data_IF_906426156939
#
_entry.id   IF_906426156939
#
_cell.length_a   1.000
_cell.length_b   1.000
_cell.length_c   1.000
_cell.angle_alpha   90.00
_cell.angle_beta   90.00
_cell.angle_gamma   90.00
#
_symmetry.space_group_name_H-M   'P 1'
#
loop_
_entity.id
_entity.type
_entity.pdbx_description
1 polymer ?
#
# COMPACT_ATOMS: atom_id res chain seq x y z
N UNK A 1 13.00 -11.91 1.93
CA UNK A 1 12.02 -12.96 0.96
C UNK A 1 10.87 -12.65 -0.05
N UNK A 2 10.32 -13.32 -0.67
CA UNK A 2 8.74 -13.49 -0.89
C UNK A 2 7.32 -13.54 0.38
N UNK A 3 8.86 -14.59 1.30
CA UNK A 3 7.59 -15.05 2.60
C UNK A 3 7.59 -13.78 3.64
N UNK A 4 8.62 -13.39 4.07
CA UNK A 4 8.89 -12.02 4.88
C UNK A 4 7.79 -11.12 4.15
N UNK A 5 8.05 -10.30 2.65
CA UNK A 5 7.18 -9.43 2.31
C UNK A 5 5.58 -10.12 2.03
N UNK A 6 5.20 -11.39 1.98
CA UNK A 6 3.47 -11.53 2.13
C UNK A 6 3.01 -11.33 3.85
N UNK A 7 4.45 -11.67 4.74
CA UNK A 7 3.97 -11.74 6.18
C UNK A 7 3.95 -9.95 6.39
N UNK A 8 5.12 -9.14 6.22
CA UNK A 8 4.81 -7.52 6.48
C UNK A 8 3.44 -7.32 6.14
N UNK A 9 2.89 -7.56 4.44
CA UNK A 9 1.90 -7.25 4.18
C UNK A 9 0.22 -7.76 4.98
N UNK A 10 0.46 -8.75 5.68
CA UNK A 10 -0.61 -9.21 6.55
C UNK A 10 -0.51 -8.63 7.92
N UNK A 11 0.87 -8.28 8.14
CA UNK A 11 0.80 -7.66 9.39
C UNK A 11 0.71 -6.33 9.53
N UNK A 12 0.89 -5.70 8.55
CA UNK A 12 -0.04 -4.14 8.41
C UNK A 12 -0.91 -4.07 7.98
N UNK A 13 -2.24 -5.31 7.51
CA UNK A 13 -3.27 -5.06 7.31
C UNK A 13 -3.86 -5.50 8.10
N UNK A 14 -3.26 -6.51 9.60
CA UNK A 14 -4.01 -6.42 10.71
C UNK A 14 -4.21 -5.45 11.56
N UNK A 15 -2.75 -5.01 11.34
CA UNK A 15 -2.89 -3.32 12.08
C UNK A 15 -3.66 -2.11 11.94
N UNK A 16 -4.30 -2.28 10.52
CA UNK A 16 -5.18 -1.17 9.89
C UNK A 16 -6.64 -1.71 10.61
N UNK A 17 -6.66 -2.95 10.28
CA UNK A 17 -7.98 -3.69 10.64
C UNK A 17 -8.11 -3.55 12.27
N UNK A 18 -7.38 -3.84 12.86
CA UNK A 18 -7.39 -3.51 14.75
C UNK A 18 -8.00 -1.89 14.82
N UNK A 19 -7.05 -0.59 13.59
CA UNK A 19 -7.30 0.68 14.55
C UNK A 19 -8.89 0.80 13.85
N UNK A 20 -9.84 0.87 12.91
CA UNK A 20 -10.53 0.36 12.31
C UNK A 20 -11.73 -0.22 13.59
N UNK A 21 -11.72 -1.83 13.79
CA UNK A 21 -12.29 -2.61 14.24
C UNK A 21 -12.26 -1.79 16.37
N UNK A 22 -11.38 -1.03 16.45
CA UNK A 22 -11.68 0.03 17.39
C UNK A 22 -12.64 1.15 17.68
N UNK A 23 -12.94 1.56 16.18
CA UNK A 23 -14.22 1.83 16.14
C UNK A 23 -15.35 1.39 16.33
N UNK A 24 -15.42 0.16 16.51
CA UNK A 24 -16.95 -0.61 16.41
C UNK A 24 -17.74 -1.07 15.28
N UNK A 25 -16.40 -0.47 13.98
CA UNK A 25 -17.54 -1.02 12.79
C UNK A 25 -16.50 -2.04 11.71
N UNK A 26 -16.08 -3.19 12.13
CA UNK A 26 -15.62 -3.79 11.97
C UNK A 26 -16.69 -4.99 11.06
N UNK A 27 -18.14 -4.84 11.14
CA UNK A 27 -19.21 -5.32 9.56
C UNK A 27 -18.63 -4.67 8.30
N UNK A 28 -18.44 -3.14 8.61
CA UNK A 28 -18.32 -1.87 7.73
C UNK A 28 -16.74 -2.31 6.84
N UNK A 29 -15.59 -3.22 7.08
CA UNK A 29 -14.56 -3.30 6.76
C UNK A 29 -14.46 -4.06 5.54
N UNK A 30 -13.80 -4.27 4.69
CA UNK A 30 -13.38 -5.18 4.25
C UNK A 30 -12.10 -5.28 3.62
N UNK A 31 -10.99 -6.31 4.01
CA UNK A 31 -9.46 -6.67 3.78
C UNK A 31 -9.10 -7.39 2.27
N UNK A 32 -8.63 -6.76 1.78
CA UNK A 32 -8.67 -7.42 0.09
C UNK A 32 -7.33 -7.78 0.11
N UNK A 33 -6.77 -9.40 -0.63
CA UNK A 33 -5.29 -9.42 -0.81
C UNK A 33 -5.47 -9.54 -2.12
N UNK A 34 -4.00 -9.35 -2.11
CA UNK A 34 -3.24 -9.91 -4.27
C UNK A 34 -4.24 -11.58 -4.63
N UNK A 35 -4.41 -12.17 -3.33
CA UNK A 35 -4.80 -13.53 -3.89
C UNK A 35 -5.79 -14.22 -2.86
N UNK A 36 -5.97 -15.50 -3.28
CA UNK A 36 -6.69 -16.38 -2.56
C UNK A 36 -5.96 -17.14 -1.24
N UNK A 37 -4.72 -17.38 -1.69
CA UNK A 37 -3.59 -17.95 -0.47
C UNK A 37 -3.27 -16.61 0.38
N UNK A 38 -3.25 -15.78 0.12
CA UNK A 38 -3.18 -14.52 1.06
C UNK A 38 -3.77 -14.17 1.99
N UNK A 39 -4.80 -14.04 1.35
CA UNK A 39 -6.47 -13.93 2.41
C UNK A 39 -6.80 -15.07 3.30
N UNK A 40 -6.68 -16.61 2.61
CA UNK A 40 -6.72 -17.48 3.47
C UNK A 40 -5.59 -17.60 5.07
N UNK A 41 -4.63 -17.27 4.38
CA UNK A 41 -3.40 -17.20 5.50
C UNK A 41 -4.12 -16.07 6.82
N UNK A 42 -4.10 -15.24 6.34
CA UNK A 42 -4.61 -13.54 7.30
C UNK A 42 -5.99 -14.51 7.69
N UNK A 43 -7.02 -14.95 6.91
CA UNK A 43 -7.89 -15.67 8.35
C UNK A 43 -7.93 -16.35 8.74
N UNK A 44 -6.66 -17.60 8.56
CA UNK A 44 -6.17 -18.46 9.41
C UNK A 44 -5.35 -17.86 10.71
N UNK A 45 -4.77 -17.07 10.58
CA UNK A 45 -3.79 -16.05 11.55
C UNK A 45 -4.29 -15.48 12.62
N UNK A 46 -5.67 -14.29 12.16
CA UNK A 46 -5.88 -13.30 12.81
C UNK A 46 -7.11 -13.82 13.51
N UNK A 47 -7.62 -15.05 13.35
CA UNK A 47 -8.91 -15.83 14.37
C UNK A 47 -10.24 -14.97 14.64
N UNK A 48 -10.86 -14.72 14.92
CA UNK A 48 -12.11 -13.38 15.43
C UNK A 48 -11.51 -12.26 15.57
N UNK A 49 -10.69 -11.68 14.47
CA UNK A 49 -10.83 -10.21 13.90
C UNK A 49 -12.30 -9.91 13.93
N UNK A 50 -13.58 -9.68 14.84
CA UNK A 50 -14.70 -9.41 15.02
C UNK A 50 -14.85 -9.91 13.29
N UNK A 51 -16.30 -9.31 12.88
CA UNK A 51 -17.44 -9.40 11.72
C UNK A 51 -16.26 -8.72 10.38
N UNK A 52 -15.36 -8.53 10.64
CA UNK A 52 -14.74 -8.32 9.20
C UNK A 52 -14.97 -8.87 7.85
N UNK A 53 -14.57 -8.31 7.28
CA UNK A 53 -14.93 -9.16 5.87
C UNK A 53 -12.85 -9.35 4.97
N UNK A 54 -12.84 -10.43 4.93
CA UNK A 54 -11.21 -10.59 4.32
C UNK A 54 -11.48 -11.75 3.11
N UNK A 55 -11.01 -10.82 2.22
CA UNK A 55 -11.15 -11.22 0.41
C UNK A 55 -9.72 -11.67 -0.46
N UNK A 56 -9.92 -12.13 -1.44
CA UNK A 56 -8.91 -11.62 -2.01
C UNK A 56 -9.63 -11.00 -2.94
N UNK A 57 -8.82 -9.88 -3.65
CA UNK A 57 -9.40 -9.36 -5.07
C UNK A 57 -9.52 -10.00 -6.27
N UNK A 58 -9.83 -9.85 -6.80
CA UNK A 58 -10.43 -10.63 -8.35
C UNK A 58 -8.66 -10.81 -9.30
N UNK A 59 -8.41 -11.98 -9.66
CA UNK A 59 -7.24 -12.18 -10.73
C UNK A 59 -7.58 -11.74 -11.79
N UNK A 60 -7.74 -11.22 -13.07
CA UNK A 60 -8.04 -11.42 -14.18
C UNK A 60 -8.15 -12.61 -14.84
N UNK A 61 -6.70 -13.41 -14.38
CA UNK A 61 -6.42 -14.86 -15.05
C UNK A 61 -7.45 -16.08 -14.45
N UNK A 62 -8.64 -15.74 -14.13
CA UNK A 62 -9.15 -16.59 -13.38
C UNK A 62 -10.87 -16.51 -14.32
N UNK A 63 -10.87 -16.28 -15.84
CA UNK A 63 -11.27 -16.00 -16.67
C UNK A 63 -12.80 -17.34 -16.61
N UNK A 64 -13.08 -18.17 -15.84
CA UNK A 64 -13.71 -19.53 -16.21
C UNK A 64 -14.28 -19.94 -14.29
N UNK A 65 -16.01 -19.65 -14.21
CA UNK A 65 -16.98 -19.77 -13.17
C UNK A 65 -16.96 -19.53 -12.18
N UNK A 66 -16.25 -18.90 -11.54
CA UNK A 66 -16.50 -18.69 -10.01
C UNK A 66 -15.63 -17.30 -9.20
N UNK A 67 -15.11 -16.08 -10.34
CA UNK A 67 -14.15 -15.64 -9.77
C UNK A 67 -15.16 -14.63 -9.14
N UNK A 68 -14.37 -13.83 -7.85
CA UNK A 68 -15.38 -13.00 -7.15
C UNK A 68 -15.33 -11.98 -7.78
N UNK A 69 -16.23 -11.43 -8.07
CA UNK A 69 -16.29 -9.86 -8.79
C UNK A 69 -16.22 -8.54 -7.86
N UNK A 70 -15.27 -7.29 -8.28
CA UNK A 70 -14.52 -6.55 -7.12
C UNK A 70 -15.96 -5.65 -6.78
N UNK A 71 -16.96 -5.78 -7.38
CA UNK A 71 -18.26 -5.28 -6.88
C UNK A 71 -18.62 -6.05 -5.02
N UNK A 72 -18.17 -7.29 -5.03
CA UNK A 72 -18.04 -8.26 -3.80
C UNK A 72 -17.26 -7.86 -2.82
N UNK A 73 -16.18 -7.54 -3.26
CA UNK A 73 -15.49 -6.35 -2.68
C UNK A 73 -15.52 -5.51 -1.99
N UNK A 74 -16.24 -4.40 -3.02
CA UNK A 74 -16.76 -2.98 -2.53
C UNK A 74 -18.22 -3.27 -2.06
N UNK A 75 -18.75 -3.94 -1.81
CA UNK A 75 -19.95 -4.05 -0.73
C UNK A 75 -19.63 -3.58 0.59
N UNK A 76 -18.85 -3.78 1.31
CA UNK A 76 -18.37 -2.64 2.27
C UNK A 76 -17.85 -1.11 1.96
N UNK A 77 -18.45 -0.22 2.46
CA UNK A 77 -17.91 1.00 3.02
C UNK A 77 -16.36 1.65 2.93
N UNK A 78 -15.79 0.94 3.62
CA UNK A 78 -14.31 0.87 4.08
C UNK A 78 -13.89 -0.47 3.15
N UNK A 79 -12.68 -0.27 2.50
CA UNK A 79 -11.72 -1.44 1.71
C UNK A 79 -10.61 -0.96 1.68
N UNK A 80 -9.98 -2.31 2.48
CA UNK A 80 -8.68 -2.04 2.29
C UNK A 80 -7.23 -2.96 1.79
N UNK A 81 -7.07 -2.30 0.64
CA UNK A 81 -6.47 -3.26 -0.36
C UNK A 81 -4.76 -3.48 -0.87
N UNK A 82 -4.50 -4.88 -0.46
CA UNK A 82 -3.25 -4.79 0.10
C UNK A 82 -2.29 -5.58 -0.69
N UNK A 83 -1.22 -4.54 -1.32
CA UNK A 83 -0.40 -4.87 -2.31
C UNK A 83 -0.87 -5.62 -4.03
N UNK A 84 -2.19 -4.81 -4.42
CA UNK A 84 -2.67 -4.79 -5.40
C UNK A 84 -1.52 -5.18 -6.65
N UNK A 85 -2.46 -5.62 -7.55
CA UNK A 85 -1.46 -5.85 -9.13
C UNK A 85 -2.17 -4.64 -9.94
N UNK A 86 -1.15 -3.98 -10.72
CA UNK A 86 -1.90 -3.16 -12.03
C UNK A 86 -3.21 -3.56 -12.38
N UNK A 87 -3.22 -4.64 -12.65
CA UNK A 87 -4.85 -5.12 -13.01
C UNK A 87 -5.87 -4.72 -12.15
N UNK A 88 -5.68 -5.09 -11.02
CA UNK A 88 -6.55 -4.61 -9.31
C UNK A 88 -6.51 -3.37 -9.23
N UNK A 89 -5.78 -2.76 -9.36
CA UNK A 89 -5.95 -1.08 -9.32
C UNK A 89 -6.85 -0.51 -10.25
N UNK A 90 -6.64 -1.01 -11.76
CA UNK A 90 -7.56 -0.88 -12.92
C UNK A 90 -9.19 -0.52 -11.78
N UNK A 91 -9.63 -2.26 -11.68
CA UNK A 91 -10.88 -2.67 -11.01
C UNK A 91 -11.03 -1.93 -10.03
N UNK A 92 -10.16 -1.31 -8.91
CA UNK A 92 -10.42 -0.31 -7.63
C UNK A 92 -10.32 1.04 -8.27
N UNK A 93 -10.22 1.18 -9.34
CA UNK A 93 -10.18 2.65 -9.45
C UNK A 93 -11.97 2.66 -10.72
N UNK A 94 -12.21 2.05 -11.37
CA UNK A 94 -13.91 1.69 -11.88
C UNK A 94 -14.72 1.48 -10.44
N UNK A 95 -14.08 0.92 -9.51
CA UNK A 95 -15.13 0.54 -8.53
C UNK A 95 -15.42 2.20 -7.71
N UNK A 96 -14.37 2.91 -7.47
CA UNK A 96 -13.77 4.20 -6.36
C UNK A 96 -15.02 5.43 -7.40
N UNK A 97 -14.71 5.38 -8.92
CA UNK A 97 -15.61 6.09 -9.80
C UNK A 97 -17.04 5.89 -9.39
N UNK A 98 -17.36 4.72 -9.90
CA UNK A 98 -18.67 4.23 -10.13
C UNK A 98 -19.51 4.69 -8.33
N UNK A 99 -18.56 4.63 -7.37
CA UNK A 99 -19.24 4.60 -6.09
C UNK A 99 -19.20 5.60 -4.98
N UNK A 100 -18.64 6.64 -5.52
CA UNK A 100 -17.84 8.05 -5.00
C UNK A 100 -17.76 8.26 -3.92
N UNK A 101 -18.17 9.49 -2.94
CA UNK A 101 -17.91 9.72 -1.78
C UNK A 101 -18.53 8.60 -0.91
N UNK A 102 -19.36 7.55 -0.90
CA UNK A 102 -19.57 6.55 -0.05
C UNK A 102 -18.71 5.10 0.30
N UNK A 103 -17.80 5.29 -0.46
CA UNK A 103 -16.45 4.15 -0.28
C UNK A 103 -15.43 4.87 -0.38
N UNK A 104 -14.09 3.98 0.70
CA UNK A 104 -13.20 4.65 1.32
C UNK A 104 -11.86 3.30 1.04
N UNK A 105 -11.21 3.91 -0.03
CA UNK A 105 -10.17 2.74 -0.38
C UNK A 105 -9.22 3.32 0.24
N UNK A 106 -8.57 2.41 1.14
CA UNK A 106 -7.21 2.44 2.08
C UNK A 106 -6.22 1.41 0.96
N UNK A 107 -5.30 2.27 0.28
CA UNK A 107 -4.02 0.97 -0.33
C UNK A 107 -3.28 0.97 0.62
N UNK A 108 -2.48 -0.30 0.82
CA UNK A 108 -1.25 -0.81 1.58
C UNK A 108 -0.56 -1.25 0.62
N UNK A 109 0.61 -1.04 0.55
CA UNK A 109 1.81 -1.32 -0.30
C UNK A 109 1.15 -1.50 -1.59
N UNK A 110 0.84 -0.46 -2.18
CA UNK A 110 0.49 -0.48 -3.45
C UNK A 110 0.62 -0.11 -4.40
N UNK A 111 2.21 0.43 -3.92
CA UNK A 111 3.45 0.61 -4.97
C UNK A 111 3.59 2.01 -5.71
N UNK A 112 2.33 2.45 -5.47
CA UNK A 112 2.12 3.99 -6.42
C UNK A 112 2.93 5.30 -7.17
N UNK A 113 3.70 5.15 -6.16
CA UNK A 113 4.78 6.21 -5.44
C UNK A 113 5.98 5.67 -5.66
N UNK A 114 7.42 6.80 -6.38
CA UNK A 114 8.53 6.65 -6.89
C UNK A 114 8.98 5.04 -7.65
N UNK A 115 8.14 5.19 -8.74
CA UNK A 115 8.57 4.59 -9.88
C UNK A 115 9.40 4.92 -10.67
N UNK A 116 10.41 4.10 -11.45
CA UNK A 116 11.79 4.70 -12.04
C UNK A 116 10.92 5.05 -13.53
N UNK A 117 10.00 4.29 -14.18
CA UNK A 117 9.34 4.07 -15.07
C UNK A 117 8.13 4.91 -14.81
N UNK A 118 7.45 5.76 -15.70
CA UNK A 118 6.49 6.32 -15.64
C UNK A 118 4.96 5.71 -15.80
N UNK A 119 3.94 5.48 -15.09
CA UNK A 119 3.03 4.33 -14.81
C UNK A 119 1.59 5.28 -15.00
N UNK A 120 0.63 5.95 -15.83
CA UNK A 120 0.01 6.89 -16.11
C UNK A 120 -1.48 6.10 -14.86
N UNK A 121 -1.82 5.40 -14.43
CA UNK A 121 -2.41 4.68 -13.94
C UNK A 121 -1.94 4.93 -12.42
N UNK A 122 -0.98 4.63 -12.08
CA UNK A 122 0.14 4.61 -10.10
C UNK A 122 -0.35 6.49 -10.21
N UNK A 123 0.30 6.78 -11.28
CA UNK A 123 0.58 8.58 -11.04
C UNK A 123 -1.08 9.01 -10.84
N UNK A 124 -1.92 8.53 -11.75
CA UNK A 124 -3.42 9.04 -11.61
C UNK A 124 -3.86 9.05 -10.00
N UNK A 125 -3.64 7.21 -9.56
CA UNK A 125 -4.42 6.95 -8.23
C UNK A 125 -3.67 7.61 -7.23
N UNK A 126 -2.05 8.42 -7.57
CA UNK A 126 -1.24 8.94 -6.31
C UNK A 126 -1.86 10.09 -6.70
N UNK A 127 -1.85 10.97 -7.27
CA UNK A 127 -2.83 12.50 -7.36
C UNK A 127 -4.25 11.79 -6.48
N UNK A 128 -4.83 11.17 -7.03
CA UNK A 128 -6.01 11.46 -6.21
C UNK A 128 -6.58 10.64 -4.77
N UNK A 129 -4.86 10.44 -4.59
CA UNK A 129 -4.92 9.79 -2.82
C UNK A 129 -4.27 10.32 -2.18
N UNK A 130 -4.38 10.60 -1.14
CA UNK A 130 -3.59 11.23 0.45
C UNK A 130 -2.55 9.83 1.05
N UNK A 131 -1.32 10.68 0.50
CA UNK A 131 -0.17 9.31 1.10
C UNK A 131 -0.69 9.63 2.72
N UNK A 132 -1.01 8.58 3.59
CA UNK A 132 -0.62 8.65 4.71
C UNK A 132 0.46 8.54 5.71
N UNK A 133 0.99 7.63 5.44
CA UNK A 133 2.75 7.16 5.35
C UNK A 133 2.89 6.55 3.71
N UNK A 134 4.27 6.70 3.99
CA UNK A 134 5.13 6.65 3.13
C UNK A 134 6.84 6.44 3.07
N UNK A 135 7.30 4.77 2.69
CA UNK A 135 8.65 4.71 3.20
C UNK A 135 9.19 3.69 1.66
N UNK A 136 9.70 4.15 1.38
CA UNK A 136 10.64 3.59 0.71
C UNK A 136 12.25 3.18 0.40
N UNK A 137 12.95 2.61 -0.19
CA UNK A 137 14.45 2.71 -0.27
C UNK A 137 14.52 3.12 -1.61
N UNK A 138 15.56 4.40 -1.70
CA UNK A 138 15.88 4.72 -2.96
C UNK A 138 17.51 4.64 -3.31
N UNK A 139 17.92 5.49 -4.23
CA UNK A 139 19.29 5.39 -4.41
C UNK A 139 19.83 4.02 -5.19
N UNK A 140 20.92 3.42 -5.16
CA UNK A 140 21.71 2.85 -5.38
C UNK A 140 22.04 2.16 -4.59
N UNK A 141 21.45 0.68 -4.26
CA UNK A 141 21.41 -0.84 -3.28
C UNK A 141 20.83 -0.17 -1.87
N UNK A 142 19.79 0.51 -2.53
CA UNK A 142 18.81 1.16 -1.34
C UNK A 142 19.56 1.55 -0.25
N UNK A 143 20.50 2.53 -0.53
CA UNK A 143 21.33 3.52 0.41
C UNK A 143 20.55 4.60 0.84
N UNK A 144 19.87 5.47 0.20
CA UNK A 144 19.12 6.16 0.35
C UNK A 144 17.28 5.89 0.97
N UNK A 145 16.78 6.37 1.80
CA UNK A 145 15.46 6.57 1.80
C UNK A 145 14.40 7.90 1.89
N UNK A 146 13.79 7.50 1.26
CA UNK A 146 12.15 8.95 1.07
C UNK A 146 11.25 7.68 1.98
N UNK A 147 10.86 8.98 3.05
CA UNK A 147 9.75 9.11 3.98
C UNK A 147 9.19 10.25 4.24
N UNK A 148 7.42 9.93 3.96
CA UNK A 148 6.53 10.98 4.48
C UNK A 148 5.80 10.15 6.02
N UNK A 149 5.00 11.37 6.15
CA UNK A 149 3.95 10.83 7.22
C UNK A 149 2.79 12.08 7.50
N UNK A 150 1.75 12.20 7.20
CA UNK A 150 0.55 12.74 7.26
C UNK A 150 1.17 13.97 8.26
N UNK A 151 0.74 15.33 7.20
CA UNK A 151 1.04 16.62 7.98
C UNK A 151 2.46 16.74 8.60
N UNK A 152 3.05 16.01 7.74
CA UNK A 152 4.96 16.46 7.47
C UNK A 152 5.62 16.18 6.68
N UNK A 153 6.82 17.15 6.19
CA UNK A 153 7.28 17.61 5.32
C UNK A 153 7.59 15.83 4.73
N UNK A 154 8.18 15.48 3.05
CA UNK A 154 8.73 14.48 2.65
C UNK A 154 10.23 14.66 3.02
N UNK A 155 11.08 13.63 3.22
CA UNK A 155 12.20 13.24 3.42
C UNK A 155 12.84 12.59 2.58
N UNK A 156 13.99 13.15 1.95
CA UNK A 156 15.15 11.83 1.52
C UNK A 156 16.26 12.05 2.67
N UNK A 157 16.84 10.69 2.88
CA UNK A 157 17.77 10.06 3.96
C UNK A 157 18.73 9.20 3.23
N UNK A 158 19.81 9.73 3.27
CA UNK A 158 21.21 8.66 3.10
C UNK A 158 21.73 7.60 3.80
N UNK A 159 21.44 6.39 3.91
CA UNK A 159 22.56 5.71 4.83
C UNK A 159 23.88 6.06 5.43
N UNK A 160 24.75 6.23 6.36
CA UNK A 160 25.83 6.40 6.51
C UNK A 160 26.72 5.48 6.37
N UNK A 161 27.47 5.07 5.85
CA UNK A 161 28.76 3.93 6.02
C UNK A 161 29.66 4.20 6.33
N UNK A 162 29.49 3.92 7.98
CA UNK A 162 30.34 3.84 9.23
C UNK A 162 30.87 2.90 9.03
N UNK A 163 32.06 2.18 9.70
CA UNK A 163 32.82 0.92 9.94
C UNK A 163 32.21 0.81 11.07
N UNK A 164 31.32 -0.33 11.18
CA UNK A 164 31.60 -0.80 12.72
C UNK A 164 29.91 -0.38 13.33
N UNK A 165 29.05 0.82 12.67
CA UNK A 165 28.07 1.64 13.81
C UNK A 165 26.87 1.28 12.85
N UNK A 166 25.58 1.09 12.96
CA UNK A 166 24.16 0.67 12.70
C UNK A 166 23.50 1.58 12.23
N UNK A 167 24.03 1.82 11.00
CA UNK A 167 22.73 2.63 9.79
C UNK A 167 22.30 3.97 9.82
N UNK A 168 22.98 4.75 10.66
CA UNK A 168 22.45 6.26 10.84
C UNK A 168 21.96 6.62 9.75
N UNK A 169 20.32 7.23 9.68
CA UNK A 169 20.24 8.06 8.35
C UNK A 169 20.45 9.67 8.52
N UNK A 170 21.20 9.99 7.54
CA UNK A 170 21.36 11.16 7.62
C UNK A 170 20.14 12.12 6.65
N UNK A 171 19.45 13.09 7.22
CA UNK A 171 18.48 13.71 5.91
C UNK A 171 19.42 14.70 5.23
N UNK A 172 19.13 14.44 3.71
CA UNK A 172 19.79 15.50 2.46
C UNK A 172 18.95 15.93 2.21
N UNK A 173 17.53 16.12 1.97
CA UNK A 173 16.56 16.56 1.07
C UNK A 173 15.06 16.78 2.12
N UNK A 174 14.76 17.92 1.76
CA UNK A 174 12.97 17.72 2.70
C UNK A 174 12.44 18.64 2.03
N UNK A 175 10.92 18.87 1.76
CA UNK A 175 10.23 19.17 0.71
C UNK A 175 8.88 19.19 1.27
N UNK A 176 7.83 19.82 0.79
CA UNK A 176 6.53 19.89 0.94
C UNK A 176 5.84 18.86 0.08
N UNK A 177 6.38 19.22 -1.00
CA UNK A 177 6.00 18.15 -2.25
C UNK A 177 6.96 16.75 -2.35
N UNK A 178 5.93 15.33 -2.52
CA UNK A 178 6.34 14.07 -3.39
C UNK A 178 8.08 14.46 -4.06
N UNK A 179 9.20 13.89 -3.57
CA UNK A 179 10.19 14.88 -4.59
C UNK A 179 10.48 13.45 -5.54
N UNK A 180 10.41 14.00 -7.11
CA UNK A 180 10.85 13.24 -8.23
C UNK A 180 11.80 12.54 -8.31
N UNK A 181 12.06 11.32 -8.97
CA UNK A 181 13.10 10.02 -9.25
C UNK A 181 14.19 11.28 -9.07
N UNK A 182 14.37 12.08 -10.51
CA UNK A 182 15.65 12.70 -10.48
C UNK A 182 16.17 13.67 -9.18
N UNK A 183 15.13 14.21 -8.07
CA UNK A 183 15.53 15.26 -7.06
C UNK A 183 16.30 14.23 -6.35
N UNK A 184 15.60 12.93 -6.18
CA UNK A 184 16.14 11.74 -5.05
C UNK A 184 17.69 11.20 -5.47
N UNK A 185 17.69 11.32 -7.16
CA UNK A 185 18.85 10.53 -7.12
C UNK A 185 20.13 11.94 -7.01
N UNK A 186 19.92 13.23 -7.62
CA UNK A 186 20.53 14.22 -7.39
C UNK A 186 20.73 14.32 -5.57
N UNK A 187 20.02 14.55 -4.85
CA UNK A 187 19.94 14.16 -3.48
C UNK A 187 20.58 13.15 -2.71
N UNK A 188 20.77 12.16 -3.22
CA UNK A 188 21.74 10.55 -2.66
C UNK A 188 22.90 10.73 -3.52
N UNK A 189 23.38 11.76 -4.29
CA UNK A 189 24.98 12.11 -5.11
C UNK A 189 25.23 10.97 -6.49
N UNK A 190 24.16 11.39 -7.04
CA UNK A 190 24.61 10.23 -8.65
C UNK A 190 23.88 11.77 -9.74
#
# INVERSE_FOLDING_TARGET
SKAEIARGDRELAAAFAMLFAGLKNSKSICVAFRNEKLASLAKRNWREMGAMRVTALPSPKQAFGAGRSIQQVAARPFVIAVAPSRDQLVQLQEVDEERGGKFCLILLNARLRGLAESDELREGLATASNPAFHLRFAGPDGKGLVYHRFGQPWVVARRKEAEGDEGELEEVSRSDEEPRFSEVEAALGR
#
